data_IF_561893028933
#
_entry.id   IF_561893028933
#
_cell.length_a   1.000
_cell.length_b   1.000
_cell.length_c   1.000
_cell.angle_alpha   90.00
_cell.angle_beta   90.00
_cell.angle_gamma   90.00
#
_symmetry.space_group_name_H-M   'P 1'
#
loop_
_entity.id
_entity.type
_entity.pdbx_description
1 polymer ?
#
# COMPACT_ATOMS: atom_id res chain seq x y z
N UNK A 1 1.98 -27.51 14.61
CA UNK A 1 1.39 -26.65 15.33
C UNK A 1 0.04 -26.98 14.52
N UNK A 2 -1.09 -26.71 15.16
CA UNK A 2 -2.51 -26.26 14.27
C UNK A 2 -2.57 -25.39 13.05
N UNK A 3 -3.16 -25.79 12.31
CA UNK A 3 -3.43 -24.68 11.31
C UNK A 3 -3.43 -23.03 11.55
N UNK A 4 -3.58 -22.10 11.84
CA UNK A 4 -3.91 -20.48 11.80
C UNK A 4 -5.23 -20.34 11.80
N UNK A 5 -6.35 -19.78 12.73
CA UNK A 5 -7.60 -19.73 12.39
C UNK A 5 -7.76 -18.94 11.55
N UNK A 6 -8.82 -18.78 10.95
CA UNK A 6 -9.33 -17.54 9.90
C UNK A 6 -9.23 -16.34 10.28
N UNK A 7 -9.04 -16.01 11.22
CA UNK A 7 -9.15 -14.72 11.74
C UNK A 7 -8.03 -14.43 11.72
N UNK A 8 -6.93 -14.86 11.67
CA UNK A 8 -5.76 -15.11 11.79
C UNK A 8 -5.14 -15.11 10.48
N UNK A 9 -5.52 -15.51 9.44
CA UNK A 9 -5.11 -15.54 8.11
C UNK A 9 -5.66 -14.07 7.25
N UNK A 10 -7.14 -14.11 8.16
CA UNK A 10 -7.60 -12.46 7.42
C UNK A 10 -6.58 -11.05 7.96
N UNK A 11 -6.40 -11.11 9.20
CA UNK A 11 -5.53 -10.33 9.87
C UNK A 11 -4.09 -10.08 9.28
N UNK A 12 -3.62 -11.12 8.73
CA UNK A 12 -2.29 -11.27 8.50
C UNK A 12 -2.38 -10.62 6.65
N UNK A 13 -3.40 -10.75 6.25
CA UNK A 13 -3.76 -10.45 5.06
C UNK A 13 -3.74 -9.00 4.83
N UNK A 14 -4.77 -8.13 5.70
CA UNK A 14 -4.87 -6.42 6.17
C UNK A 14 -3.56 -6.19 6.52
N UNK A 15 -2.75 -6.52 7.00
CA UNK A 15 -1.18 -6.06 7.69
C UNK A 15 -0.31 -6.32 5.87
N UNK A 16 -0.26 -7.14 5.38
CA UNK A 16 0.37 -7.32 4.37
C UNK A 16 0.17 -6.43 3.55
N UNK A 17 -1.19 -6.23 2.90
CA UNK A 17 -1.54 -5.35 2.04
C UNK A 17 -1.36 -3.68 2.43
N UNK A 18 -1.47 -3.39 3.34
CA UNK A 18 -1.20 -2.05 4.27
C UNK A 18 0.20 -1.56 3.67
N UNK A 19 1.50 -2.71 4.41
CA UNK A 19 2.61 -2.74 4.33
C UNK A 19 2.95 -2.69 2.25
N UNK A 20 2.22 -3.10 1.68
CA UNK A 20 2.30 -3.10 0.16
C UNK A 20 2.28 -1.30 -0.25
N UNK A 21 0.63 -1.07 -0.02
CA UNK A 21 0.40 -0.06 -0.36
C UNK A 21 1.36 0.47 0.66
N UNK A 22 2.43 1.12 1.65
CA UNK A 22 2.65 2.08 2.15
C UNK A 22 4.34 1.73 1.63
N UNK A 23 4.66 1.03 0.74
CA UNK A 23 5.91 0.85 0.12
C UNK A 23 5.83 1.08 -1.22
N UNK A 24 4.49 1.38 -2.08
CA UNK A 24 4.25 1.97 -3.06
C UNK A 24 4.49 3.32 -2.80
N UNK A 25 3.73 3.97 -2.00
CA UNK A 25 3.89 5.37 -1.55
C UNK A 25 5.29 5.74 -1.05
N UNK A 26 5.92 4.81 -0.77
CA UNK A 26 7.36 5.28 -0.85
C UNK A 26 8.09 5.54 -1.83
N UNK A 27 7.87 4.21 -2.64
CA UNK A 27 8.15 4.37 -3.87
C UNK A 27 7.76 5.65 -4.76
N UNK A 28 6.55 5.77 -4.92
CA UNK A 28 6.45 7.19 -5.46
C UNK A 28 6.83 8.16 -5.39
N UNK A 29 7.03 8.47 -4.30
CA UNK A 29 7.61 9.67 -3.70
C UNK A 29 9.14 9.64 -3.71
N UNK A 30 10.06 8.47 -4.29
CA UNK A 30 11.38 8.72 -4.64
C UNK A 30 11.49 8.79 -6.41
N UNK A 31 10.30 8.33 -6.96
CA UNK A 31 10.52 8.51 -8.13
C UNK A 31 9.64 9.83 -8.64
N UNK A 32 8.62 10.48 -7.78
CA UNK A 32 8.50 11.90 -7.96
C UNK A 32 9.53 13.14 -7.81
N UNK A 33 10.36 12.60 -6.59
CA UNK A 33 11.43 13.42 -6.86
C UNK A 33 12.55 13.49 -7.87
N UNK A 34 13.15 12.30 -8.23
CA UNK A 34 13.99 12.09 -8.97
C UNK A 34 13.48 12.65 -10.65
N UNK A 35 12.10 12.36 -11.46
CA UNK A 35 11.67 13.18 -12.31
C UNK A 35 11.32 15.28 -11.83
N UNK A 36 11.17 15.32 -10.64
CA UNK A 36 11.29 16.48 -10.35
C UNK A 36 12.86 17.28 -10.23
N UNK A 37 13.76 16.60 -9.78
CA UNK A 37 15.11 16.78 -10.11
C UNK A 37 15.62 17.18 -11.58
N UNK A 38 15.34 16.21 -12.57
CA UNK A 38 15.45 16.16 -13.72
C UNK A 38 14.84 17.28 -14.45
N UNK A 39 13.42 17.15 -14.21
CA UNK A 39 13.15 18.67 -14.62
C UNK A 39 13.63 20.03 -14.14
N UNK A 40 13.88 20.06 -13.20
CA UNK A 40 14.83 21.01 -12.47
C UNK A 40 16.38 21.59 -13.33
N UNK A 41 16.92 20.47 -13.97
CA UNK A 41 18.05 20.42 -14.57
C UNK A 41 17.85 21.19 -15.96
N UNK A 42 16.94 20.23 -16.60
CA UNK A 42 16.74 20.86 -18.18
C UNK A 42 16.48 22.30 -18.08
N UNK A 43 16.16 22.65 -16.82
CA UNK A 43 14.93 24.33 -16.79
C UNK A 43 16.64 25.22 -16.32
N UNK A 44 17.22 24.42 -15.73
CA UNK A 44 18.46 25.39 -15.50
C UNK A 44 19.45 25.32 -16.89
N UNK A 45 18.95 25.19 -17.75
CA UNK A 45 20.22 24.70 -18.81
C UNK A 45 21.59 23.36 -18.46
N UNK A 46 21.11 22.93 -16.81
CA UNK A 46 22.14 21.95 -16.98
C UNK A 46 22.07 20.24 -17.71
N UNK A 47 21.65 20.60 -19.01
CA UNK A 47 21.52 19.23 -19.84
C UNK A 47 23.03 18.71 -19.68
N UNK A 48 22.53 17.20 -19.70
CA UNK A 48 23.37 16.01 -19.75
C UNK A 48 24.31 16.35 -21.17
N UNK A 49 25.63 15.97 -21.06
CA UNK A 49 26.19 16.13 -22.29
C UNK A 49 25.52 15.26 -23.45
N UNK A 50 24.83 14.21 -23.40
CA UNK A 50 23.89 13.59 -24.37
C UNK A 50 22.65 13.95 -24.98
N UNK A 51 22.42 15.26 -24.85
CA UNK A 51 21.40 15.93 -25.11
C UNK A 51 20.00 14.72 -24.97
N UNK A 52 19.72 14.14 -24.36
CA UNK A 52 18.57 12.97 -23.83
C UNK A 52 18.00 13.45 -22.79
N UNK A 53 17.82 14.76 -21.88
CA UNK A 53 17.83 14.91 -20.61
C UNK A 53 16.20 14.78 -20.78
N UNK A 54 15.57 15.50 -21.98
CA UNK A 54 13.43 15.18 -21.78
C UNK A 54 13.31 13.99 -21.80
N UNK A 55 14.04 13.19 -23.04
CA UNK A 55 13.65 11.44 -22.76
C UNK A 55 14.00 10.46 -21.39
N UNK A 56 14.73 11.46 -21.02
CA UNK A 56 14.97 10.52 -19.78
C UNK A 56 13.73 11.02 -18.27
N UNK A 57 13.26 12.79 -18.65
CA UNK A 57 12.32 13.33 -17.64
C UNK A 57 10.78 12.17 -18.16
N UNK A 58 10.71 12.04 -20.02
CA UNK A 58 9.63 11.33 -20.02
C UNK A 58 9.37 10.00 -19.67
N UNK A 59 10.52 9.27 -19.50
CA UNK A 59 10.56 7.59 -19.15
C UNK A 59 10.35 7.63 -17.39
N UNK A 60 10.72 8.75 -16.43
CA UNK A 60 10.76 8.87 -15.22
C UNK A 60 9.33 9.09 -15.18
N UNK A 61 8.54 9.71 -15.76
CA UNK A 61 7.44 10.36 -15.55
C UNK A 61 6.23 9.21 -15.95
N UNK A 62 6.90 8.12 -17.18
CA UNK A 62 5.84 7.28 -17.19
C UNK A 62 6.00 6.39 -16.17
N UNK A 63 6.95 6.02 -15.45
CA UNK A 63 7.50 4.82 -14.33
C UNK A 63 6.46 5.46 -13.04
N UNK A 64 6.55 6.81 -12.95
CA UNK A 64 5.52 7.74 -11.88
C UNK A 64 3.99 7.10 -12.38
N UNK A 65 3.48 7.25 -13.15
CA UNK A 65 2.03 7.05 -13.92
C UNK A 65 2.02 5.50 -13.53
N UNK A 66 3.03 5.02 -13.91
CA UNK A 66 2.61 2.99 -13.62
C UNK A 66 2.45 2.92 -12.63
N UNK A 67 2.97 3.39 -11.10
CA UNK A 67 3.45 3.22 -10.19
C UNK A 67 1.75 3.84 -9.44
N UNK A 68 1.51 4.65 -9.61
CA UNK A 68 0.05 5.43 -9.56
C UNK A 68 -0.90 4.52 -9.86
N UNK A 69 -0.79 4.30 -11.23
CA UNK A 69 -2.36 2.90 -11.94
C UNK A 69 -2.03 1.85 -10.67
N UNK A 70 -1.18 1.20 -9.44
CA UNK A 70 -1.03 -0.21 -8.82
C UNK A 70 -1.92 0.14 -7.64
N UNK A 71 -1.86 1.84 -6.73
CA UNK A 71 -2.84 1.82 -5.93
C UNK A 71 -4.39 1.86 -6.27
N UNK A 72 -5.21 2.00 -7.09
CA UNK A 72 -6.71 1.56 -7.48
C UNK A 72 -7.12 0.04 -7.03
N UNK A 73 -6.65 -0.81 -7.97
CA UNK A 73 -6.68 -2.29 -7.67
C UNK A 73 -5.73 -2.33 -6.49
N UNK A 74 -5.02 -1.79 -5.71
CA UNK A 74 -4.54 -2.36 -4.59
C UNK A 74 -5.30 -1.96 -3.59
N UNK A 75 -6.22 -0.76 -3.25
CA UNK A 75 -7.06 -0.03 -2.24
C UNK A 75 -8.44 -0.75 -2.70
N UNK A 76 -9.01 -1.24 -3.29
CA UNK A 76 -9.89 -2.46 -3.32
C UNK A 76 -10.00 -3.69 -3.26
N UNK A 77 -8.40 -4.40 -3.17
CA UNK A 77 -8.06 -5.58 -2.36
C UNK A 77 -7.91 -5.13 -0.61
N UNK A 78 -7.52 -4.10 -0.16
CA UNK A 78 -7.80 -3.55 0.79
C UNK A 78 -8.69 -3.62 1.61
N UNK A 79 -9.99 -2.84 1.03
CA UNK A 79 -11.29 -2.55 1.09
C UNK A 79 -12.01 -3.90 1.36
N UNK A 80 -12.01 -4.82 0.12
CA UNK A 80 -12.57 -6.04 0.62
C UNK A 80 -12.11 -6.99 1.44
N UNK A 81 -10.69 -7.12 1.91
CA UNK A 81 -9.47 -7.69 2.85
C UNK A 81 -10.14 -7.45 4.25
N UNK A 82 -10.47 -5.50 4.79
CA UNK A 82 -11.00 -5.07 5.33
C UNK A 82 -12.24 -5.69 5.99
N UNK A 83 -13.45 -5.47 4.79
CA UNK A 83 -14.73 -6.01 5.18
C UNK A 83 -14.70 -7.67 5.52
N UNK A 84 -14.14 -8.28 5.13
CA UNK A 84 -14.02 -9.55 5.32
C UNK A 84 -12.96 -9.70 6.94
N UNK A 85 -12.31 -9.01 7.53
CA UNK A 85 -11.91 -9.21 8.55
C UNK A 85 -13.06 -8.55 9.78
N UNK A 86 -13.76 -7.50 9.52
CA UNK A 86 -14.82 -7.12 10.15
C UNK A 86 -15.96 -8.21 10.52
N UNK A 87 -16.31 -8.70 9.12
CA UNK A 87 -17.13 -10.21 8.90
C UNK A 87 -17.05 -11.40 10.14
N UNK A 88 -15.19 -11.21 10.46
CA UNK A 88 -14.86 -12.39 11.16
C UNK A 88 -14.44 -11.95 12.61
N UNK A 89 -14.21 -11.09 13.09
CA UNK A 89 -14.57 -10.37 14.22
C UNK A 89 -16.10 -10.26 14.49
N UNK A 90 -16.70 -9.73 13.93
CA UNK A 90 -18.52 -10.43 14.16
C UNK A 90 -18.61 -11.43 14.65
N UNK A 91 -18.51 -12.64 13.79
CA UNK A 91 -18.81 -13.80 14.43
C UNK A 91 -18.12 -14.53 14.98
N UNK A 92 -16.58 -13.95 15.62
CA UNK A 92 -15.97 -14.55 16.25
C UNK A 92 -16.63 -13.87 18.29
N UNK A 93 -16.75 -12.12 17.88
CA UNK A 93 -17.60 -12.10 19.19
C UNK A 93 -18.71 -12.64 19.53
N UNK A 94 -19.71 -13.10 18.77
CA UNK A 94 -20.88 -13.89 19.17
C UNK A 94 -20.35 -15.34 19.21
N UNK A 95 -19.44 -16.34 18.62
CA UNK A 95 -19.01 -17.98 18.83
C UNK A 95 -18.18 -18.06 20.70
N UNK A 96 -17.10 -16.93 20.26
CA UNK A 96 -16.63 -16.67 21.20
C UNK A 96 -15.20 -17.91 21.08
N UNK A 97 -15.37 -18.34 19.86
CA UNK A 97 -14.40 -18.95 19.22
C UNK A 97 -12.91 -18.79 19.41
N UNK A 98 -12.66 -17.55 19.22
CA UNK A 98 -11.21 -16.87 18.92
C UNK A 98 -10.80 -16.57 20.19
N UNK A 99 -9.51 -16.69 20.52
CA UNK A 99 -8.79 -15.81 21.83
C UNK A 99 -8.69 -14.65 21.88
N UNK A 100 -8.75 -13.84 23.09
CA UNK A 100 -8.94 -12.56 23.66
C UNK A 100 -7.49 -11.99 22.83
N UNK A 101 -6.66 -12.39 22.25
CA UNK A 101 -5.43 -12.32 21.44
C UNK A 101 -5.28 -11.75 19.96
N UNK A 102 -5.98 -12.62 19.75
CA UNK A 102 -6.26 -13.34 18.33
C UNK A 102 -7.58 -11.88 17.71
N UNK A 103 -8.72 -11.67 18.59
CA UNK A 103 -9.75 -10.47 18.55
C UNK A 103 -8.69 -9.15 18.87
N UNK A 104 -7.75 -8.83 19.43
CA UNK A 104 -7.06 -8.01 19.91
C UNK A 104 -6.70 -7.67 19.00
N UNK A 105 -5.53 -8.65 18.01
CA UNK A 105 -4.71 -8.43 17.00
C UNK A 105 -6.00 -7.95 15.72
N UNK A 106 -6.77 -8.82 15.32
CA UNK A 106 -7.97 -8.05 14.71
C UNK A 106 -8.72 -6.94 14.63
N UNK A 107 -8.78 -6.53 15.31
CA UNK A 107 -9.55 -4.82 15.93
C UNK A 107 -8.23 -3.83 15.47
N UNK A 108 -6.99 -4.16 15.96
CA UNK A 108 -5.85 -3.35 15.97
C UNK A 108 -5.54 -3.17 13.94
N UNK A 109 -6.05 -4.34 13.41
CA UNK A 109 -5.21 -4.20 12.18
C UNK A 109 -6.40 -3.35 11.37
N UNK A 110 -8.05 -3.76 11.83
CA UNK A 110 -8.79 -2.73 11.67
C UNK A 110 -8.80 -1.88 11.64
N UNK A 111 -8.55 -1.22 12.63
CA UNK A 111 -8.15 0.63 13.12
C UNK A 111 -7.42 0.78 12.78
N UNK A 112 -6.14 0.17 12.36
CA UNK A 112 -5.06 0.88 11.78
C UNK A 112 -5.67 0.49 9.78
N UNK A 113 -6.27 -0.08 9.60
CA UNK A 113 -6.85 -0.02 8.05
C UNK A 113 -7.56 1.28 7.62
N UNK A 114 -8.65 1.60 8.88
CA UNK A 114 -9.51 2.65 8.94
C UNK A 114 -8.89 4.35 8.74
N UNK A 115 -7.45 4.08 9.68
CA UNK A 115 -6.74 5.05 9.95
C UNK A 115 -6.11 5.91 8.62
N UNK A 116 -5.68 4.35 7.91
CA UNK A 116 -4.83 4.51 6.63
C UNK A 116 -5.51 4.86 5.49
N UNK A 117 -6.58 4.84 5.38
CA UNK A 117 -7.99 4.88 3.86
C UNK A 117 -8.41 5.96 4.26
N UNK A 118 -8.57 6.98 5.38
CA UNK A 118 -9.17 8.30 5.85
C UNK A 118 -8.47 9.27 4.99
#
# INVERSE_FOLDING_TARGET
MPPPSALVIATGAVNRLLKEEASYHKELEEQEAKAKAQEEKIKSGQDDEDGNATYILKQQNLVVEQTKAVFGPLRDRIAKAVEKLEDLITVEEKTGAATAEELANAKAALEKAKAESS
#
